data_IF_140968087171
#
_entry.id   IF_140968087171
#
_cell.length_a   1.000
_cell.length_b   1.000
_cell.length_c   1.000
_cell.angle_alpha   90.00
_cell.angle_beta   90.00
_cell.angle_gamma   90.00
#
_symmetry.space_group_name_H-M   'P 1'
#
loop_
_entity.id
_entity.type
_entity.pdbx_description
1 polymer ?
#
# COMPACT_ATOMS: atom_id res chain seq x y z
N UNK A 1 5.84 -14.94 -7.50
CA UNK A 1 7.14 -14.19 -8.00
C UNK A 1 7.22 -14.81 -9.25
N UNK A 2 8.18 -16.04 -9.34
CA UNK A 2 8.73 -16.60 -10.52
C UNK A 2 7.90 -16.71 -12.07
N UNK A 3 6.22 -16.55 -11.82
CA UNK A 3 5.02 -17.66 -12.61
C UNK A 3 5.10 -15.58 -13.49
N UNK A 4 5.82 -14.88 -12.90
CA UNK A 4 5.67 -13.44 -13.73
C UNK A 4 5.78 -13.30 -15.28
N UNK A 5 5.06 -13.11 -16.34
CA UNK A 5 4.84 -13.18 -17.60
C UNK A 5 4.26 -12.63 -18.39
N UNK A 6 4.41 -11.99 -19.43
CA UNK A 6 3.22 -11.01 -20.25
C UNK A 6 2.06 -11.65 -20.31
N UNK A 7 1.90 -13.01 -20.27
CA UNK A 7 1.03 -14.18 -20.80
C UNK A 7 -0.33 -13.75 -19.51
N UNK A 8 0.51 -14.12 -18.69
CA UNK A 8 -0.19 -13.52 -17.27
C UNK A 8 -0.85 -12.49 -16.62
N UNK A 9 -0.07 -12.03 -16.83
CA UNK A 9 -0.59 -10.13 -16.62
C UNK A 9 -1.47 -9.62 -17.44
N UNK A 10 -1.52 -9.89 -18.92
CA UNK A 10 -2.86 -9.84 -19.97
C UNK A 10 -4.06 -10.35 -19.65
N UNK A 11 -3.49 -11.95 -19.41
CA UNK A 11 -5.24 -12.30 -18.77
C UNK A 11 -5.49 -12.18 -17.25
N UNK A 12 -4.67 -12.03 -16.26
CA UNK A 12 -5.20 -10.75 -15.36
C UNK A 12 -5.90 -9.55 -15.70
N UNK A 13 -4.83 -8.59 -16.45
CA UNK A 13 -6.13 -7.19 -16.99
C UNK A 13 -7.03 -8.24 -17.71
N UNK A 14 -7.50 -8.76 -18.58
CA UNK A 14 -8.65 -9.30 -19.19
C UNK A 14 -9.26 -9.72 -18.16
N UNK A 15 -9.55 -10.41 -17.16
CA UNK A 15 -10.21 -10.98 -15.99
C UNK A 15 -10.67 -9.17 -15.31
N UNK A 16 -9.89 -8.41 -15.13
CA UNK A 16 -10.05 -7.57 -14.78
C UNK A 16 -11.21 -6.24 -15.97
N UNK A 17 -11.24 -6.52 -16.82
CA UNK A 17 -11.72 -5.55 -17.73
C UNK A 17 -13.48 -6.58 -17.64
N UNK A 18 -13.16 -8.02 -18.35
CA UNK A 18 -14.42 -8.54 -17.85
C UNK A 18 -15.58 -8.50 -16.82
N UNK A 19 -14.76 -8.36 -15.58
CA UNK A 19 -15.23 -8.35 -14.34
C UNK A 19 -15.43 -6.63 -13.99
N UNK A 20 -15.30 -5.90 -15.18
CA UNK A 20 -15.81 -4.44 -15.23
C UNK A 20 -14.88 -3.73 -13.91
N UNK A 21 -13.81 -4.21 -13.43
CA UNK A 21 -12.98 -3.49 -12.61
C UNK A 21 -12.10 -2.47 -12.92
N UNK A 22 -11.80 -1.19 -12.73
CA UNK A 22 -11.00 -0.04 -13.27
C UNK A 22 -9.94 -0.25 -13.19
N UNK A 23 -8.65 -0.19 -14.18
CA UNK A 23 -7.35 -0.21 -13.42
C UNK A 23 -6.55 0.87 -14.10
N UNK A 24 -5.90 1.88 -13.08
CA UNK A 24 -5.70 2.82 -13.34
C UNK A 24 -4.12 2.61 -13.30
N UNK A 25 -3.38 1.84 -12.59
CA UNK A 25 -2.16 1.17 -12.34
C UNK A 25 -1.49 -0.03 -12.44
N UNK A 26 -1.09 -0.41 -12.93
CA UNK A 26 -0.28 -2.01 -12.47
C UNK A 26 1.34 -1.79 -12.66
N UNK A 27 1.52 -2.54 -11.28
CA UNK A 27 3.00 -2.90 -10.68
C UNK A 27 3.04 -4.22 -11.25
N UNK A 28 4.22 -4.19 -12.39
CA UNK A 28 5.57 -5.68 -12.71
C UNK A 28 6.09 -5.73 -11.61
N UNK A 29 5.75 -6.81 -10.45
CA UNK A 29 6.70 -7.09 -9.57
C UNK A 29 7.98 -7.77 -9.82
N UNK A 30 8.83 -8.45 -8.67
CA UNK A 30 10.13 -9.64 -8.97
C UNK A 30 9.64 -10.65 -9.69
N UNK A 31 10.35 -10.91 -10.38
CA UNK A 31 10.83 -11.99 -11.17
C UNK A 31 10.79 -11.58 -13.17
N UNK A 32 10.57 -10.33 -13.25
CA UNK A 32 10.11 -9.88 -14.79
C UNK A 32 11.77 -9.81 -15.68
N UNK A 33 12.93 -9.39 -14.78
CA UNK A 33 14.49 -9.21 -14.91
C UNK A 33 14.92 -10.43 -15.70
N UNK A 34 16.18 -10.56 -16.62
CA UNK A 34 16.86 -11.20 -16.47
C UNK A 34 17.87 -11.47 -15.40
N UNK A 35 17.76 -12.41 -14.61
CA UNK A 35 18.78 -12.86 -13.46
C UNK A 35 19.12 -14.01 -13.33
N UNK A 36 20.71 -14.74 -12.61
CA UNK A 36 21.28 -15.81 -12.57
C UNK A 36 21.39 -15.91 -11.06
N UNK A 37 21.11 -16.75 -10.47
CA UNK A 37 21.40 -17.48 -8.98
C UNK A 37 21.30 -15.91 -7.85
N UNK A 38 20.14 -15.30 -8.29
CA UNK A 38 19.40 -14.42 -7.72
C UNK A 38 20.20 -12.97 -7.35
N UNK A 39 21.33 -12.57 -9.18
CA UNK A 39 22.30 -11.77 -9.37
C UNK A 39 21.51 -11.08 -10.73
N UNK A 40 21.63 -9.73 -10.67
CA UNK A 40 21.01 -9.21 -12.03
C UNK A 40 22.20 -9.05 -13.13
N UNK A 41 21.39 -9.89 -14.06
CA UNK A 41 22.22 -9.70 -15.01
C UNK A 41 22.47 -8.38 -16.48
N UNK A 42 21.00 -7.99 -16.02
CA UNK A 42 20.61 -7.32 -17.53
C UNK A 42 19.88 -6.21 -16.67
N UNK A 43 20.02 -5.03 -17.44
CA UNK A 43 18.71 -4.53 -17.51
C UNK A 43 17.30 -4.46 -17.99
N UNK A 44 17.40 -5.03 -18.84
CA UNK A 44 16.34 -5.73 -19.46
C UNK A 44 15.44 -6.88 -18.77
N UNK A 45 14.29 -7.06 -19.86
CA UNK A 45 13.33 -7.91 -19.31
C UNK A 45 14.37 -9.23 -20.06
N UNK A 46 13.26 -10.19 -19.23
CA UNK A 46 13.41 -11.92 -19.31
C UNK A 46 12.71 -11.96 -21.14
N UNK A 47 13.32 -12.36 -21.95
CA UNK A 47 12.48 -12.43 -23.11
C UNK A 47 11.75 -14.04 -23.13
N UNK A 48 12.17 -14.83 -22.60
CA UNK A 48 11.30 -15.78 -22.46
C UNK A 48 10.00 -15.46 -21.83
N UNK A 49 10.02 -14.53 -20.79
CA UNK A 49 8.62 -14.90 -20.17
C UNK A 49 7.87 -12.84 -20.70
N UNK A 50 8.92 -12.12 -21.71
CA UNK A 50 8.24 -11.07 -22.16
C UNK A 50 8.71 -11.30 -24.01
N UNK A 51 8.54 -12.13 -24.58
CA UNK A 51 8.69 -12.10 -25.85
C UNK A 51 8.86 -11.14 -26.90
N UNK A 52 7.67 -9.83 -26.87
CA UNK A 52 7.57 -8.74 -27.03
C UNK A 52 8.62 -7.91 -26.83
N UNK A 53 9.33 -8.04 -26.09
CA UNK A 53 9.89 -6.88 -24.89
C UNK A 53 9.28 -6.34 -23.66
N UNK A 54 9.28 -5.40 -22.66
CA UNK A 54 8.65 -4.62 -21.68
C UNK A 54 8.07 -3.27 -22.71
N UNK A 55 8.31 -3.06 -23.91
CA UNK A 55 7.85 -2.15 -24.42
C UNK A 55 6.31 -2.61 -25.04
N UNK A 56 6.35 -3.64 -25.72
CA UNK A 56 5.39 -4.37 -26.20
C UNK A 56 4.18 -4.67 -25.42
N UNK A 57 4.49 -5.10 -24.27
CA UNK A 57 3.53 -5.52 -23.28
C UNK A 57 2.85 -3.81 -22.47
N UNK A 58 3.73 -3.19 -22.45
CA UNK A 58 3.52 -1.43 -21.76
C UNK A 58 2.45 -1.17 -22.59
N UNK A 59 3.17 -1.48 -23.90
CA UNK A 59 2.05 -0.31 -24.47
C UNK A 59 0.73 -1.16 -25.09
N UNK A 60 0.57 -2.37 -25.02
CA UNK A 60 -0.73 -3.14 -24.54
C UNK A 60 -1.56 -2.85 -23.96
N UNK A 61 -1.09 -2.71 -22.75
CA UNK A 61 -1.68 -2.84 -21.48
C UNK A 61 -2.30 -1.32 -21.56
N UNK A 62 -1.57 -0.07 -21.81
CA UNK A 62 -1.98 0.99 -21.71
C UNK A 62 -3.18 1.14 -23.32
N UNK A 63 -2.78 0.87 -24.38
CA UNK A 63 -4.03 0.97 -25.37
C UNK A 63 -5.27 0.18 -25.45
N UNK A 64 -4.87 -1.28 -24.88
CA UNK A 64 -6.08 -2.25 -25.03
C UNK A 64 -6.92 -2.69 -24.10
N UNK A 65 -5.71 -2.31 -22.49
CA UNK A 65 -6.87 -2.52 -21.49
C UNK A 65 -6.93 -1.07 -20.69
N UNK A 66 -6.68 0.09 -20.89
CA UNK A 66 -6.86 1.56 -20.88
C UNK A 66 -5.82 1.30 -19.03
N UNK A 67 -5.02 0.64 -19.03
CA UNK A 67 -4.24 1.19 -17.80
C UNK A 67 -3.29 2.29 -17.71
N UNK A 68 -3.41 3.21 -17.08
CA UNK A 68 -2.41 4.44 -17.31
C UNK A 68 -1.55 4.74 -16.77
N UNK A 69 -0.70 4.02 -15.70
CA UNK A 69 0.39 3.96 -15.19
C UNK A 69 0.82 2.68 -15.19
N UNK A 70 2.11 2.24 -16.04
CA UNK A 70 2.31 0.99 -15.62
C UNK A 70 4.10 0.87 -14.64
N UNK A 71 4.31 0.47 -13.67
CA UNK A 71 5.72 0.73 -12.73
C UNK A 71 6.21 -0.77 -12.96
N UNK A 72 7.20 -1.15 -12.25
CA UNK A 72 8.18 -2.14 -12.52
C UNK A 72 9.01 -2.14 -10.76
N UNK A 73 9.48 -3.76 -10.62
CA UNK A 73 9.80 -3.77 -9.33
C UNK A 73 11.29 -4.21 -9.37
N UNK A 74 12.42 -3.31 -8.69
CA UNK A 74 13.73 -3.74 -8.37
C UNK A 74 14.36 -3.85 -7.39
N UNK A 75 15.14 -4.31 -6.60
CA UNK A 75 16.08 -4.39 -5.32
C UNK A 75 16.58 -3.30 -5.81
N UNK A 76 17.19 -2.41 -4.87
CA UNK A 76 17.95 -1.63 -4.08
C UNK A 76 19.43 -1.81 -4.34
N UNK A 77 19.91 -2.89 -4.26
CA UNK A 77 21.40 -3.67 -5.10
C UNK A 77 21.27 -4.51 -6.35
N UNK A 78 20.73 -3.94 -6.97
CA UNK A 78 20.27 -4.25 -8.66
C UNK A 78 19.32 -5.72 -8.23
N UNK A 79 19.87 -6.42 -7.60
CA UNK A 79 18.65 -8.00 -7.14
C UNK A 79 19.06 -8.66 -6.63
N UNK A 80 18.57 -9.63 -5.46
CA UNK A 80 18.89 -9.69 -4.18
C UNK A 80 20.78 -10.08 -3.78
N UNK A 81 21.48 -10.58 -4.55
CA UNK A 81 22.87 -10.95 -4.03
C UNK A 81 23.45 -9.88 -5.24
N UNK A 82 22.98 -8.42 -5.41
CA UNK A 82 23.48 -7.81 -6.93
C UNK A 82 23.76 -7.96 -7.83
N UNK A 83 24.63 -7.45 -8.87
CA UNK A 83 24.74 -7.92 -9.79
C UNK A 83 25.86 -9.02 -10.11
N UNK A 84 25.26 -9.91 -11.56
CA UNK A 84 26.37 -11.45 -11.84
C UNK A 84 27.65 -10.81 -12.40
N UNK A 85 28.72 -11.32 -11.49
CA UNK A 85 30.27 -11.05 -12.43
C UNK A 85 30.24 -11.84 -13.57
N UNK A 86 30.34 -11.18 -14.96
CA UNK A 86 31.09 -11.33 -15.96
C UNK A 86 29.90 -11.52 -16.57
N UNK A 87 28.40 -10.41 -16.25
CA UNK A 87 27.75 -10.65 -17.13
C UNK A 87 28.46 -9.26 -18.21
N UNK A 88 27.20 -8.77 -18.88
CA UNK A 88 27.38 -7.22 -20.09
C UNK A 88 27.39 -6.16 -19.08
N UNK A 89 26.13 -6.46 -18.14
CA UNK A 89 26.10 -5.28 -17.22
C UNK A 89 26.99 -4.90 -16.36
N UNK A 90 27.53 -6.14 -15.83
CA UNK A 90 28.60 -6.03 -14.75
C UNK A 90 29.83 -5.21 -15.53
N UNK A 91 30.36 -5.48 -17.02
CA UNK A 91 31.51 -4.93 -17.67
C UNK A 91 30.69 -3.80 -18.16
N UNK A 92 29.84 -3.12 -18.12
CA UNK A 92 29.41 -2.24 -18.33
C UNK A 92 29.34 -0.74 -17.24
N UNK A 93 29.03 -1.46 -16.43
CA UNK A 93 29.23 -1.05 -14.69
C UNK A 93 29.83 -1.27 -13.90
N UNK A 94 30.97 -1.82 -14.09
CA UNK A 94 32.17 -1.98 -13.44
C UNK A 94 32.32 -1.13 -12.61
N UNK A 95 32.79 0.73 -13.15
CA UNK A 95 33.05 1.64 -12.29
C UNK A 95 31.90 2.36 -11.23
N UNK A 96 30.66 1.75 -11.48
CA UNK A 96 29.47 2.23 -10.56
C UNK A 96 28.76 0.91 -9.73
N UNK A 97 30.61 -0.30 -9.16
CA UNK A 97 29.69 -1.25 -9.03
C UNK A 97 30.90 -1.21 -7.76
N UNK A 98 30.54 -1.72 -6.41
CA UNK A 98 31.90 -1.93 -5.44
C UNK A 98 31.10 -3.28 -4.76
N UNK A 99 32.35 -4.27 -4.76
CA UNK A 99 32.50 -5.64 -3.67
C UNK A 99 31.91 -5.15 -2.38
N UNK A 100 30.99 -5.92 -2.00
CA UNK A 100 30.94 -6.15 -0.60
C UNK A 100 32.03 -6.58 -0.19
N UNK A 101 31.71 -6.96 1.62
CA UNK A 101 32.06 -8.29 2.18
C UNK A 101 31.68 -9.59 1.95
N UNK A 102 30.83 -9.36 1.96
CA UNK A 102 30.24 -10.86 1.12
C UNK A 102 30.53 -11.11 0.19
N UNK A 103 31.21 -10.60 -0.82
CA UNK A 103 31.58 -11.10 -2.22
C UNK A 103 30.60 -10.83 -3.24
N UNK A 104 29.44 -10.17 -2.83
CA UNK A 104 28.47 -9.39 -3.78
C UNK A 104 28.94 -8.29 -4.51
N UNK A 105 28.66 -7.78 -5.83
CA UNK A 105 28.64 -6.68 -6.43
C UNK A 105 27.16 -5.64 -6.69
N UNK A 106 27.77 -4.26 -5.67
CA UNK A 106 26.63 -3.85 -5.82
C UNK A 106 26.36 -2.26 -6.40
N UNK A 107 25.50 -1.45 -6.21
CA UNK A 107 25.57 -0.16 -6.48
C UNK A 107 26.93 0.62 -5.55
N UNK A 108 27.66 1.25 -5.69
CA UNK A 108 28.79 1.78 -5.36
C UNK A 108 28.63 3.32 -4.16
N UNK A 109 28.96 3.05 -2.83
CA UNK A 109 28.09 4.14 -2.11
C UNK A 109 29.01 5.23 -1.85
N UNK A 110 29.05 6.03 -3.47
CA UNK A 110 29.53 7.23 -3.88
C UNK A 110 28.21 7.67 -4.49
N UNK A 111 27.38 9.00 -4.70
CA UNK A 111 26.40 9.77 -4.77
C UNK A 111 26.80 9.72 -6.35
N UNK A 112 27.62 10.23 -7.11
CA UNK A 112 27.46 9.96 -8.33
C UNK A 112 27.86 8.92 -8.97
N UNK A 113 28.08 7.41 -8.67
CA UNK A 113 28.46 6.12 -9.09
C UNK A 113 27.01 5.76 -9.24
N UNK A 114 25.98 5.52 -7.82
CA UNK A 114 25.15 5.29 -7.64
C UNK A 114 23.78 5.94 -8.30
N UNK A 115 23.71 7.27 -9.00
CA UNK A 115 23.53 8.18 -9.81
C UNK A 115 23.13 7.61 -11.04
N UNK A 116 25.14 6.80 -11.45
CA UNK A 116 25.00 6.46 -12.93
C UNK A 116 24.38 5.29 -13.25
N UNK A 117 24.68 4.70 -12.61
CA UNK A 117 24.10 3.26 -12.38
C UNK A 117 22.53 2.92 -12.19
N UNK A 118 21.78 3.70 -11.44
CA UNK A 118 20.12 3.76 -11.83
C UNK A 118 20.06 4.16 -12.80
N UNK A 119 20.76 6.10 -13.44
CA UNK A 119 19.77 6.68 -14.24
C UNK A 119 20.27 5.93 -15.54
N UNK A 120 21.09 4.80 -15.62
CA UNK A 120 21.16 4.18 -17.06
C UNK A 120 20.37 2.73 -16.90
N UNK A 121 19.59 2.23 -15.87
CA UNK A 121 18.85 1.15 -15.58
C UNK A 121 17.47 2.23 -16.25
N UNK A 122 17.13 3.46 -15.27
CA UNK A 122 15.87 4.07 -15.39
C UNK A 122 15.49 4.61 -16.48
N UNK A 123 16.23 5.25 -17.42
CA UNK A 123 16.62 5.96 -18.55
C UNK A 123 16.04 4.70 -19.31
N UNK A 124 16.36 3.64 -19.84
CA UNK A 124 16.14 2.31 -19.89
C UNK A 124 14.80 2.35 -20.00
N UNK A 125 14.40 1.81 -18.44
CA UNK A 125 12.64 2.00 -18.21
C UNK A 125 11.68 2.64 -19.16
N UNK A 126 12.25 4.26 -18.35
CA UNK A 126 11.06 5.03 -19.48
C UNK A 126 11.35 5.30 -21.07
N UNK A 127 12.13 4.69 -21.68
CA UNK A 127 12.09 4.15 -23.13
C UNK A 127 11.62 3.02 -23.26
N UNK A 128 10.90 2.08 -22.31
CA UNK A 128 10.15 1.09 -22.50
C UNK A 128 8.88 1.25 -22.00
N UNK A 129 8.33 2.73 -21.28
CA UNK A 129 6.86 3.50 -21.27
C UNK A 129 6.69 2.99 -20.00
N UNK A 130 7.95 2.75 -18.95
CA UNK A 130 7.56 2.37 -17.49
C UNK A 130 7.31 3.54 -17.16
N UNK A 131 6.24 4.43 -15.79
CA UNK A 131 6.11 5.27 -15.65
C UNK A 131 6.48 5.75 -14.07
N UNK A 132 6.82 4.31 -13.17
CA UNK A 132 6.97 4.36 -12.03
C UNK A 132 7.69 3.48 -11.49
N UNK A 133 8.79 3.23 -10.55
CA UNK A 133 9.52 2.09 -9.60
C UNK A 133 8.90 1.95 -8.63
N UNK A 134 8.89 0.25 -8.09
CA UNK A 134 9.02 -0.01 -6.61
C UNK A 134 10.19 -0.41 -6.33
N UNK A 135 11.06 0.27 -5.19
CA UNK A 135 12.23 -0.38 -5.01
C UNK A 135 12.54 -0.77 -4.00
N UNK A 136 12.62 -1.98 -3.65
CA UNK A 136 12.79 -2.81 -2.27
C UNK A 136 13.94 -3.14 -1.77
N UNK A 137 14.42 -3.76 -0.68
CA UNK A 137 15.69 -4.30 -0.19
C UNK A 137 16.16 -3.00 0.34
N UNK A 138 15.60 -1.63 0.49
CA UNK A 138 16.53 -0.59 0.89
C UNK A 138 17.27 -1.00 2.13
N UNK A 139 16.40 -1.63 3.90
CA UNK A 139 17.13 -1.09 4.13
C UNK A 139 18.43 -2.66 4.53
N UNK A 140 18.46 -3.37 3.60
CA UNK A 140 19.65 -4.14 3.51
C UNK A 140 21.00 -3.11 3.00
N UNK A 141 20.25 -2.39 2.60
CA UNK A 141 21.89 -1.11 1.92
C UNK A 141 23.30 -1.60 3.18
N UNK A 142 22.49 -1.21 4.58
CA UNK A 142 23.19 -1.14 5.91
C UNK A 142 24.23 -2.04 5.75
N UNK A 143 23.30 -3.54 5.86
CA UNK A 143 23.86 -4.70 5.35
C UNK A 143 25.46 -5.28 4.66
N UNK A 144 25.09 -4.85 3.01
CA UNK A 144 25.89 -4.70 2.39
C UNK A 144 27.48 -3.70 2.28
N UNK A 145 26.93 -2.82 2.93
CA UNK A 145 27.97 -1.61 3.32
C UNK A 145 28.55 -2.11 4.72
N UNK A 146 28.18 -2.90 5.47
CA UNK A 146 29.41 -3.93 6.74
C UNK A 146 30.84 -3.90 6.29
N UNK A 147 31.40 -3.28 7.16
CA UNK A 147 32.62 -3.76 6.89
C UNK A 147 33.62 -2.78 5.83
N UNK A 148 32.98 -2.06 5.02
CA UNK A 148 33.25 -1.22 4.00
C UNK A 148 33.12 0.74 4.54
N UNK A 149 32.40 0.70 4.83
CA UNK A 149 32.23 2.46 5.23
C UNK A 149 30.78 2.46 6.14
N UNK A 150 30.97 3.37 6.51
CA UNK A 150 30.01 3.73 8.17
C UNK A 150 28.60 4.04 7.26
N UNK A 151 27.58 2.98 7.92
CA UNK A 151 26.00 2.66 7.37
C UNK A 151 25.47 4.03 6.97
N UNK A 152 25.74 5.02 7.71
CA UNK A 152 24.93 6.32 7.36
C UNK A 152 25.45 7.02 6.18
N UNK A 153 26.23 6.75 5.93
CA UNK A 153 26.63 7.28 4.59
C UNK A 153 26.62 6.48 3.73
N UNK A 154 27.06 5.45 3.62
CA UNK A 154 26.28 4.80 2.83
C UNK A 154 25.16 4.43 2.08
N UNK A 155 23.80 4.44 3.54
CA UNK A 155 22.58 4.33 2.95
C UNK A 155 22.40 6.37 2.59
N UNK A 156 23.12 7.33 2.74
CA UNK A 156 22.54 8.69 1.91
C UNK A 156 22.83 8.82 0.84
N UNK A 157 24.28 8.39 0.25
CA UNK A 157 24.90 7.86 -1.01
C UNK A 157 23.69 7.47 -1.98
N UNK A 158 23.43 5.89 -1.83
CA UNK A 158 22.68 5.23 -2.26
C UNK A 158 21.08 6.03 -2.51
N UNK A 159 20.70 6.76 -0.92
CA UNK A 159 19.40 7.42 -1.15
C UNK A 159 19.37 8.41 -2.27
N UNK A 160 20.27 9.09 -2.02
CA UNK A 160 20.45 10.41 -2.88
C UNK A 160 20.47 10.34 -4.47
N UNK A 161 21.47 9.22 -4.61
CA UNK A 161 21.52 8.88 -6.09
C UNK A 161 20.48 7.94 -6.57
N UNK A 162 19.88 7.02 -6.16
CA UNK A 162 18.25 6.78 -6.40
C UNK A 162 17.32 7.48 -6.71
N UNK A 163 17.08 8.61 -5.75
CA UNK A 163 15.78 9.23 -5.84
C UNK A 163 16.25 10.58 -6.91
N UNK A 164 17.42 11.08 -7.52
CA UNK A 164 18.38 11.89 -7.88
C UNK A 164 17.52 10.92 -9.66
N UNK A 165 17.75 9.71 -9.30
CA UNK A 165 17.67 8.73 -10.69
C UNK A 165 16.00 8.67 -11.18
N UNK A 166 15.19 9.00 -10.06
CA UNK A 166 13.92 8.45 -10.15
C UNK A 166 13.21 10.12 -10.71
N UNK A 167 13.89 11.02 -10.05
CA UNK A 167 13.43 12.45 -10.21
C UNK A 167 13.58 12.74 -11.44
N UNK A 168 14.45 12.27 -12.50
CA UNK A 168 14.93 12.66 -13.59
C UNK A 168 14.23 11.63 -14.77
N UNK A 169 14.03 10.41 -14.55
CA UNK A 169 13.20 9.33 -15.22
C UNK A 169 11.59 9.03 -14.88
N UNK A 170 11.48 9.35 -13.55
CA UNK A 170 9.62 9.12 -13.70
C UNK A 170 8.70 10.11 -12.74
N UNK A 171 9.61 11.83 -12.47
CA UNK A 171 9.35 12.83 -11.65
C UNK A 171 9.16 12.26 -10.64
N UNK A 172 9.91 11.46 -9.72
CA UNK A 172 10.21 11.52 -8.19
C UNK A 172 9.08 10.19 -7.99
N UNK A 173 8.23 9.14 -9.18
CA UNK A 173 7.11 8.25 -8.73
C UNK A 173 7.72 7.00 -8.55
N UNK A 174 7.92 7.16 -7.32
CA UNK A 174 8.88 5.45 -6.51
C UNK A 174 8.13 5.34 -5.14
N UNK A 175 7.87 4.37 -5.27
CA UNK A 175 7.16 3.20 -4.15
C UNK A 175 8.65 2.69 -3.12
N UNK A 176 8.85 3.06 -2.06
CA UNK A 176 10.06 2.85 -1.92
C UNK A 176 9.81 0.95 -0.63
N UNK A 177 10.25 0.43 -0.66
CA UNK A 177 9.65 -1.24 -0.54
C UNK A 177 10.91 -1.54 0.64
N UNK A 178 10.60 -1.79 1.78
CA UNK A 178 11.81 -2.45 3.05
C UNK A 178 12.64 -1.41 3.73
N UNK A 179 12.37 -0.03 3.54
CA UNK A 179 13.10 0.85 3.90
C UNK A 179 12.25 1.58 4.92
N UNK A 180 12.09 1.16 5.53
CA UNK A 180 11.37 1.66 6.78
C UNK A 180 12.57 2.19 8.41
N UNK A 181 13.74 1.82 7.96
CA UNK A 181 14.95 1.62 9.05
C UNK A 181 14.98 3.37 8.84
N UNK A 182 15.21 3.78 10.39
CA UNK A 182 15.52 5.53 10.45
C UNK A 182 17.14 6.40 9.22
N UNK A 183 18.01 5.43 9.07
CA UNK A 183 18.39 5.88 7.45
C UNK A 183 18.01 5.96 6.32
N UNK A 184 16.94 5.46 6.25
CA UNK A 184 15.69 4.98 4.93
C UNK A 184 14.76 6.28 4.86
N UNK A 185 14.21 6.22 6.32
CA UNK A 185 13.16 7.12 7.10
C UNK A 185 13.29 8.42 6.78
N UNK A 186 14.71 8.92 6.99
CA UNK A 186 15.26 10.35 7.25
C UNK A 186 16.36 11.04 5.69
N UNK A 187 16.56 9.77 5.16
CA UNK A 187 17.38 10.04 4.00
C UNK A 187 16.55 10.45 2.54
N UNK A 188 15.54 10.36 2.97
CA UNK A 188 14.56 10.80 1.65
C UNK A 188 14.01 12.26 1.37
N UNK A 189 14.16 12.93 0.04
CA UNK A 189 13.64 14.30 0.57
C UNK A 189 12.68 14.44 -1.00
N UNK A 190 12.43 13.68 -1.68
CA UNK A 190 11.60 14.17 -3.24
C UNK A 190 10.64 12.93 -3.43
N UNK A 191 10.58 12.18 -2.70
CA UNK A 191 9.61 10.97 -2.75
C UNK A 191 8.69 10.89 -1.78
N UNK A 192 7.13 10.91 -1.90
CA UNK A 192 6.17 10.42 -0.89
C UNK A 192 5.83 9.36 -0.78
N UNK A 193 6.24 8.33 -0.87
CA UNK A 193 5.07 6.70 -1.04
C UNK A 193 6.34 6.23 -0.36
N UNK A 194 5.87 5.38 0.38
CA UNK A 194 6.80 3.93 1.61
C UNK A 194 6.03 3.45 2.02
N UNK A 195 6.19 1.90 2.13
CA UNK A 195 5.33 0.79 2.62
C UNK A 195 5.75 1.03 4.30
N UNK A 196 5.03 0.97 5.03
CA UNK A 196 4.95 0.89 6.46
C UNK A 196 4.99 -0.89 6.99
N UNK A 197 4.73 -1.86 6.14
CA UNK A 197 4.64 -2.96 6.91
C UNK A 197 5.84 -4.25 6.08
N UNK A 198 6.29 -5.15 6.97
CA UNK A 198 6.89 -6.48 5.92
C UNK A 198 5.69 -7.10 5.32
N UNK A 199 6.36 -7.92 4.12
CA UNK A 199 4.82 -8.55 3.22
C UNK A 199 3.96 -8.90 3.60
N UNK A 200 2.70 -9.10 2.63
CA UNK A 200 1.74 -9.90 2.82
C UNK A 200 2.05 -11.04 2.83
N UNK A 201 1.87 -12.05 3.95
CA UNK A 201 1.82 -13.24 3.69
C UNK A 201 0.81 -14.02 3.86
N UNK A 202 -0.24 -14.29 3.04
CA UNK A 202 -1.53 -14.62 3.29
C UNK A 202 -1.43 -16.16 3.51
N UNK A 203 -0.66 -16.99 3.65
CA UNK A 203 -0.12 -18.58 4.00
C UNK A 203 -0.23 -18.60 5.85
N UNK A 204 0.27 -17.35 6.53
CA UNK A 204 0.78 -17.03 7.72
C UNK A 204 -0.28 -16.98 8.68
N UNK A 205 -0.27 -18.08 9.65
CA UNK A 205 -1.22 -18.08 10.71
C UNK A 205 -1.92 -16.53 11.01
N UNK A 206 -0.57 -15.72 11.57
CA UNK A 206 -0.89 -14.59 12.11
C UNK A 206 -0.70 -13.80 11.30
N UNK A 207 -0.54 -13.88 9.58
CA UNK A 207 -0.22 -12.77 8.79
C UNK A 207 -1.55 -11.74 9.06
N UNK A 208 -2.31 -11.39 8.97
CA UNK A 208 -3.22 -10.51 9.16
C UNK A 208 -3.07 -9.39 10.44
N UNK A 209 -2.83 -9.80 11.67
CA UNK A 209 -2.66 -9.71 12.71
C UNK A 209 -1.47 -8.51 12.64
N UNK A 210 -0.08 -9.24 12.20
CA UNK A 210 1.03 -9.13 11.78
C UNK A 210 1.31 -7.79 10.81
N UNK A 211 0.67 -8.12 10.00
CA UNK A 211 0.24 -6.61 8.74
C UNK A 211 -0.49 -5.95 9.42
N UNK A 212 -1.85 -5.85 10.06
CA UNK A 212 -2.52 -4.61 10.33
C UNK A 212 -1.93 -3.82 11.34
N UNK A 213 -1.27 -4.53 12.37
CA UNK A 213 -0.34 -3.87 13.66
C UNK A 213 1.12 -3.35 13.03
N UNK A 214 2.10 -3.74 12.45
CA UNK A 214 2.95 -3.11 11.51
C UNK A 214 2.46 -1.74 10.72
N UNK A 215 1.61 -1.56 9.96
CA UNK A 215 1.15 -1.00 9.41
C UNK A 215 0.72 0.27 10.10
N UNK A 216 -0.17 0.09 10.81
CA UNK A 216 -0.70 1.04 11.64
C UNK A 216 0.14 2.03 12.56
N UNK A 217 1.19 0.83 13.24
CA UNK A 217 1.99 1.23 14.30
C UNK A 217 3.17 2.49 13.81
N UNK A 218 3.89 1.58 12.43
CA UNK A 218 4.89 2.16 11.59
C UNK A 218 3.89 3.57 11.12
N UNK A 219 3.02 3.56 10.33
CA UNK A 219 2.30 4.99 10.19
C UNK A 219 2.60 6.30 10.85
N UNK A 220 2.66 5.60 12.22
CA UNK A 220 2.48 6.82 13.68
C UNK A 220 3.38 7.66 13.23
N UNK A 221 4.87 7.00 12.93
CA UNK A 221 6.30 7.42 12.86
C UNK A 221 5.79 7.71 11.09
N UNK A 222 5.67 7.05 10.17
CA UNK A 222 5.91 7.81 8.82
C UNK A 222 4.88 8.12 7.89
N UNK A 223 4.25 8.23 8.71
CA UNK A 223 2.81 9.19 8.08
C UNK A 223 2.77 10.90 8.04
N UNK A 224 3.43 10.97 9.06
CA UNK A 224 4.17 12.91 9.07
C UNK A 224 5.17 13.73 7.70
N UNK A 225 5.25 12.06 7.26
CA UNK A 225 6.13 12.42 6.06
C UNK A 225 6.08 11.79 4.68
N UNK A 226 5.34 10.58 5.16
CA UNK A 226 5.54 9.58 3.42
C UNK A 226 3.92 9.45 3.74
N UNK A 227 3.43 8.93 2.53
CA UNK A 227 2.01 7.92 2.04
C UNK A 227 2.08 7.08 2.45
N UNK A 228 1.67 6.27 3.62
CA UNK A 228 2.31 5.11 3.42
C UNK A 228 1.26 3.84 2.97
N UNK A 229 2.44 3.37 1.83
CA UNK A 229 2.49 1.87 1.74
C UNK A 229 1.80 0.91 2.68
N UNK A 230 0.56 -0.07 2.51
CA UNK A 230 -0.24 -0.73 3.33
C UNK A 230 0.02 -2.19 2.57
N UNK A 231 1.06 -2.27 1.10
CA UNK A 231 1.03 -3.81 0.72
C UNK A 231 -0.34 -4.21 0.08
N UNK A 232 0.22 -4.91 -0.87
CA UNK A 232 -1.07 -6.21 -1.54
C UNK A 232 -1.92 -6.62 -0.64
N UNK A 233 -3.03 -7.55 -0.98
CA UNK A 233 -3.64 -8.33 -0.80
C UNK A 233 -4.44 -9.20 -1.46
N UNK A 234 -5.28 -10.10 -0.97
CA UNK A 234 -5.94 -10.93 -2.03
C UNK A 234 -7.60 -10.64 -1.31
N UNK A 235 -8.43 -10.66 -2.64
CA UNK A 235 -9.86 -10.75 -2.90
C UNK A 235 -10.37 -11.54 -2.23
N UNK A 236 -9.96 -12.34 -2.57
CA UNK A 236 -10.32 -13.84 -2.14
C UNK A 236 -9.79 -14.89 -1.14
N UNK A 237 -9.86 -14.49 -0.29
CA UNK A 237 -8.99 -14.62 1.33
C UNK A 237 -10.14 -14.72 2.32
N UNK A 238 -9.50 -15.73 3.68
CA UNK A 238 -10.26 -16.08 5.06
C UNK A 238 -10.58 -14.49 5.44
N UNK A 239 -9.21 -13.54 5.81
CA UNK A 239 -9.42 -11.93 5.96
C UNK A 239 -9.93 -11.26 4.89
N UNK A 240 -10.55 -11.41 3.75
CA UNK A 240 -10.78 -10.05 2.84
C UNK A 240 -11.31 -9.41 2.97
N UNK A 241 -12.63 -9.48 4.43
CA UNK A 241 -13.00 -8.10 4.79
C UNK A 241 -12.38 -7.17 5.49
N UNK A 242 -11.65 -7.79 6.03
CA UNK A 242 -10.63 -7.39 7.19
C UNK A 242 -9.58 -6.34 6.62
N UNK A 243 -8.94 -7.09 5.43
CA UNK A 243 -7.84 -6.42 4.42
C UNK A 243 -8.87 -5.40 3.55
N UNK A 244 -9.91 -5.45 3.06
CA UNK A 244 -10.73 -4.25 2.56
C UNK A 244 -10.58 -3.28 3.19
N UNK A 245 -11.15 -3.16 4.71
CA UNK A 245 -11.36 -2.19 5.51
C UNK A 245 -10.00 -1.82 5.84
N UNK A 246 -9.23 -2.30 6.01
CA UNK A 246 -7.69 -2.09 6.66
C UNK A 246 -7.47 -1.07 5.06
N UNK A 247 -7.31 -1.54 4.23
CA UNK A 247 -7.50 0.14 3.03
C UNK A 247 -7.87 0.69 2.75
N UNK A 248 -8.99 0.58 3.23
CA UNK A 248 -10.65 1.81 3.95
C UNK A 248 -9.70 2.91 4.00
N UNK A 249 -9.37 2.22 5.42
CA UNK A 249 -8.52 3.12 6.57
C UNK A 249 -7.02 3.93 6.23
N UNK A 250 -6.49 3.24 5.56
CA UNK A 250 -4.62 3.39 5.21
C UNK A 250 -4.16 4.79 4.62
N UNK A 251 -5.30 5.11 3.99
CA UNK A 251 -4.81 6.72 2.96
C UNK A 251 -4.07 6.76 2.06
N UNK A 252 -3.62 5.33 2.00
CA UNK A 252 -2.34 4.80 1.20
C UNK A 252 -2.66 4.15 -0.24
N UNK A 253 -1.57 3.84 -0.92
CA UNK A 253 -2.15 3.15 -2.34
C UNK A 253 -3.18 1.65 -1.98
N UNK A 254 -4.14 1.48 -2.86
CA UNK A 254 -4.33 0.06 -2.89
C UNK A 254 -4.38 -0.96 -4.03
N UNK A 255 -3.91 -1.58 -3.78
CA UNK A 255 -3.53 -2.76 -4.67
C UNK A 255 -3.80 -4.23 -4.48
N UNK A 256 -4.20 -4.87 -5.77
CA UNK A 256 -4.19 -6.70 -5.18
C UNK A 256 -3.43 -7.26 -5.69
N UNK A 257 -2.85 -8.47 -5.30
CA UNK A 257 -2.46 -9.83 -5.96
C UNK A 257 -3.04 -10.98 -6.12
N UNK A 258 -4.62 -10.75 -6.15
CA UNK A 258 -5.41 -12.47 -6.84
C UNK A 258 -4.16 -13.11 -7.77
N UNK A 259 -4.61 -14.12 -7.84
CA UNK A 259 -4.23 -15.41 -8.94
C UNK A 259 -5.36 -15.25 -10.15
N UNK A 260 -4.70 -15.14 -11.40
CA UNK A 260 -5.81 -14.84 -12.06
C UNK A 260 -7.26 -15.67 -12.28
N UNK A 261 -8.24 -15.12 -11.99
CA UNK A 261 -9.59 -15.59 -12.26
C UNK A 261 -10.24 -16.03 -11.04
N UNK A 262 -9.32 -15.07 -10.03
CA UNK A 262 -9.99 -15.43 -8.18
C UNK A 262 -9.95 -13.66 -7.93
N UNK A 263 -9.83 -12.54 -8.72
CA UNK A 263 -10.74 -11.30 -7.81
C UNK A 263 -12.27 -11.38 -8.13
N UNK A 264 -12.37 -11.15 -6.28
CA UNK A 264 -13.85 -10.93 -6.54
C UNK A 264 -14.05 -9.36 -6.40
N UNK A 265 -14.50 -9.13 -7.34
CA UNK A 265 -15.56 -7.61 -7.51
C UNK A 265 -15.90 -7.00 -6.53
N UNK A 266 -17.09 -7.38 -5.51
CA UNK A 266 -17.48 -7.42 -4.70
C UNK A 266 -17.10 -6.59 -3.43
N UNK A 267 -15.57 -7.16 -3.22
CA UNK A 267 -14.62 -6.73 -1.82
C UNK A 267 -14.12 -5.53 -2.73
N UNK A 268 -13.64 -5.01 -4.07
CA UNK A 268 -13.19 -3.66 -4.60
C UNK A 268 -13.97 -2.68 -4.42
N UNK A 269 -15.53 -3.15 -4.87
CA UNK A 269 -16.07 -1.85 -5.25
C UNK A 269 -17.03 -0.97 -4.28
N UNK A 270 -16.66 -1.38 -2.59
CA UNK A 270 -16.85 -0.06 -1.68
C UNK A 270 -15.51 0.25 -1.61
N UNK A 271 -14.26 0.52 -2.22
CA UNK A 271 -13.23 0.87 -2.17
C UNK A 271 -13.00 1.94 -3.13
N UNK A 272 -14.09 2.19 -4.01
CA UNK A 272 -13.89 3.05 -5.14
C UNK A 272 -15.24 3.28 -5.71
N UNK A 273 -14.85 4.64 -6.66
CA UNK A 273 -16.44 5.01 -7.42
C UNK A 273 -16.25 3.95 -8.46
N UNK A 274 -17.20 4.45 -9.15
CA UNK A 274 -17.56 3.38 -10.44
C UNK A 274 -16.39 3.98 -11.70
N UNK A 275 -15.60 4.88 -11.49
CA UNK A 275 -14.61 5.10 -12.82
C UNK A 275 -13.36 4.42 -12.34
N UNK A 276 -13.57 4.12 -10.77
CA UNK A 276 -12.03 3.52 -9.93
C UNK A 276 -11.36 4.58 -9.27
N UNK A 277 -12.05 5.31 -9.27
CA UNK A 277 -11.16 6.29 -8.57
C UNK A 277 -11.45 6.06 -6.76
N UNK A 278 -10.26 5.72 -6.30
CA UNK A 278 -10.29 5.22 -4.82
C UNK A 278 -10.91 6.65 -3.54
N UNK A 279 -11.88 5.64 -2.88
CA UNK A 279 -11.97 6.44 -1.65
C UNK A 279 -10.97 6.55 -0.63
N UNK A 280 -10.53 7.77 -0.16
CA UNK A 280 -9.39 7.63 0.36
C UNK A 280 -9.45 8.53 1.63
N UNK A 281 -9.10 8.30 2.70
CA UNK A 281 -8.63 9.10 4.20
C UNK A 281 -7.40 9.83 4.20
N UNK A 282 -8.13 11.12 4.49
CA UNK A 282 -6.63 12.17 4.65
C UNK A 282 -5.59 12.28 4.53
N UNK A 283 -5.10 10.93 5.31
CA UNK A 283 -3.91 10.44 6.26
C UNK A 283 -3.60 9.36 6.51
N UNK A 284 -2.40 8.97 6.61
CA UNK A 284 -2.09 7.27 6.89
C UNK A 284 -2.53 7.16 8.19
N UNK A 285 -3.56 6.03 8.32
CA UNK A 285 -4.15 5.48 9.35
C UNK A 285 -3.37 5.14 10.71
N UNK A 286 -3.65 5.70 12.08
CA UNK A 286 -3.15 5.43 13.23
C UNK A 286 -3.66 4.62 14.13
N UNK A 287 -3.15 4.15 15.21
CA UNK A 287 -3.31 3.44 16.19
C UNK A 287 -4.50 4.18 17.04
N UNK A 288 -5.51 3.74 17.87
CA UNK A 288 -6.34 5.10 18.63
C UNK A 288 -5.09 5.21 19.50
N UNK A 289 -5.28 6.24 20.24
CA UNK A 289 -4.61 6.69 21.22
C UNK A 289 -4.74 5.91 22.65
N UNK A 290 -5.82 5.04 22.97
CA UNK A 290 -5.84 4.49 23.94
C UNK A 290 -4.86 2.87 23.68
N UNK A 291 -4.64 2.77 22.47
CA UNK A 291 -4.25 1.43 22.34
C UNK A 291 -2.37 1.51 21.62
N UNK A 292 -1.79 3.01 21.90
CA UNK A 292 -0.05 3.54 21.39
C UNK A 292 0.68 2.40 22.29
N UNK A 293 0.11 2.03 23.83
CA UNK A 293 1.04 1.09 24.61
C UNK A 293 0.78 -0.07 24.51
N UNK A 294 -0.09 -0.73 23.42
CA UNK A 294 -0.41 -1.95 23.21
C UNK A 294 -2.45 -2.06 23.17
N UNK A 295 -2.29 -3.45 22.86
CA UNK A 295 -3.62 -3.94 22.67
C UNK A 295 -3.99 -5.17 23.56
N UNK A 296 -4.90 -4.67 24.56
CA UNK A 296 -5.24 -6.22 25.90
C UNK A 296 -5.59 -7.16 24.80
N UNK A 297 -5.81 -8.31 25.81
CA UNK A 297 -5.62 -9.53 25.50
C UNK A 297 -7.64 -9.23 24.75
N UNK A 298 -8.22 -10.13 23.62
CA UNK A 298 -9.42 -10.27 23.38
C UNK A 298 -9.99 -8.95 23.09
N UNK A 299 -9.04 -7.91 23.15
CA UNK A 299 -9.43 -6.31 22.93
C UNK A 299 -9.66 -6.08 21.18
N UNK A 300 -10.82 -5.93 20.51
CA UNK A 300 -10.47 -5.61 18.72
C UNK A 300 -9.17 -3.87 18.55
N UNK A 301 -8.60 -4.08 17.64
CA UNK A 301 -7.83 -2.99 17.58
C UNK A 301 -8.37 -2.10 16.85
N UNK A 302 -7.95 -0.78 17.36
CA UNK A 302 -8.75 0.14 16.58
C UNK A 302 -7.77 1.06 15.79
N UNK A 303 -8.10 1.43 14.77
CA UNK A 303 -7.28 2.37 13.98
C UNK A 303 -8.42 3.66 13.42
N UNK A 304 -7.40 4.90 13.64
CA UNK A 304 -8.13 5.96 13.50
C UNK A 304 -7.63 6.86 12.12
N UNK A 305 -8.12 7.45 11.51
CA UNK A 305 -7.86 8.54 10.65
C UNK A 305 -9.34 9.44 10.20
N UNK A 306 -8.57 10.60 9.30
CA UNK A 306 -10.21 11.31 9.27
C UNK A 306 -10.12 10.84 7.27
N UNK A 307 -11.77 11.30 6.73
CA UNK A 307 -11.86 11.73 5.40
C UNK A 307 -12.98 13.39 5.46
N UNK A 308 -11.93 13.79 4.37
CA UNK A 308 -12.66 15.17 4.38
C UNK A 308 -12.68 15.63 5.51
N UNK A 309 -11.85 15.65 6.40
CA UNK A 309 -12.03 16.11 7.93
C UNK A 309 -12.78 15.42 8.86
N UNK A 310 -14.06 14.50 8.08
CA UNK A 310 -14.40 13.40 9.31
C UNK A 310 -13.97 12.24 9.34
N UNK A 311 -14.36 12.03 11.02
CA UNK A 311 -13.43 10.75 12.16
C UNK A 311 -13.84 10.08 11.49
N UNK A 312 -13.02 8.66 11.14
CA UNK A 312 -13.13 7.50 10.65
C UNK A 312 -12.40 6.36 12.03
N UNK A 313 -13.34 5.60 12.00
CA UNK A 313 -12.35 4.60 13.04
C UNK A 313 -12.76 2.96 12.95
N UNK A 314 -11.81 2.08 11.91
CA UNK A 314 -11.90 0.96 11.95
C UNK A 314 -11.78 -0.21 13.29
N UNK A 315 -12.58 -1.03 13.57
CA UNK A 315 -11.84 -1.87 14.53
C UNK A 315 -11.79 -3.40 14.00
N UNK A 316 -11.02 -3.96 14.60
CA UNK A 316 -10.73 -5.86 13.88
C UNK A 316 -10.15 -6.36 15.19
N UNK A 317 -10.54 -7.66 14.80
CA UNK A 317 -10.32 -8.70 15.35
C UNK A 317 -8.68 -9.21 15.07
N UNK A 318 -8.13 -9.34 15.97
CA UNK A 318 -6.93 -9.58 15.43
C UNK A 318 -6.54 -11.38 15.73
N UNK A 319 -7.00 -12.15 16.57
CA UNK A 319 -6.97 -13.35 16.55
C UNK A 319 -8.15 -14.43 15.68
N UNK A 320 -7.84 -15.54 15.64
CA UNK A 320 -9.00 -16.44 15.10
C UNK A 320 -10.12 -16.40 16.14
N UNK A 321 -11.22 -15.03 16.00
CA UNK A 321 -11.84 -15.17 17.11
C UNK A 321 -12.95 -16.32 16.70
N UNK A 322 -13.48 -17.28 17.66
CA UNK A 322 -14.35 -17.92 17.57
C UNK A 322 -16.05 -17.44 17.69
N UNK A 323 -15.87 -16.52 18.31
CA UNK A 323 -17.17 -15.61 18.44
C UNK A 323 -17.00 -14.11 17.89
N UNK A 324 -18.18 -13.47 17.87
CA UNK A 324 -17.89 -12.23 17.67
C UNK A 324 -17.53 -11.28 18.72
N UNK A 325 -16.68 -10.25 18.13
CA UNK A 325 -16.35 -9.74 19.20
C UNK A 325 -17.01 -8.27 19.63
N UNK A 326 -17.22 -7.86 20.84
CA UNK A 326 -17.54 -6.76 21.15
C UNK A 326 -16.38 -5.47 21.41
N UNK A 327 -17.05 -4.35 20.59
CA UNK A 327 -16.00 -3.25 21.58
C UNK A 327 -16.43 -1.89 22.30
N UNK A 328 -16.17 -1.10 23.08
CA UNK A 328 -16.92 -0.29 22.81
C UNK A 328 -15.80 1.42 22.65
N UNK A 329 -16.53 1.99 21.89
CA UNK A 329 -15.88 3.31 21.02
C UNK A 329 -15.67 3.93 21.73
N UNK A 330 -14.89 4.96 22.97
CA UNK A 330 -15.05 6.11 23.77
C UNK A 330 -15.01 7.12 22.47
N UNK A 331 -16.15 7.70 22.61
CA UNK A 331 -16.35 8.87 21.44
C UNK A 331 -15.60 9.92 21.82
N UNK A 332 -15.32 10.39 23.18
CA UNK A 332 -13.71 11.74 23.93
C UNK A 332 -12.79 11.37 22.67
N UNK A 333 -12.51 10.44 22.25
CA UNK A 333 -10.77 10.05 21.74
C UNK A 333 -11.02 10.40 20.10
N UNK A 334 -12.18 10.35 19.22
CA UNK A 334 -12.52 10.45 18.23
C UNK A 334 -13.26 11.68 17.44
N UNK A 335 -13.78 12.66 18.20
CA UNK A 335 -14.74 13.48 17.68
C UNK A 335 -14.28 14.73 18.29
N UNK A 336 -14.16 15.92 17.75
CA UNK A 336 -12.98 17.13 17.60
C UNK A 336 -13.85 18.23 18.72
N UNK A 337 -15.46 17.69 18.72
CA UNK A 337 -15.94 18.46 18.95
C UNK A 337 -17.43 17.50 20.00
N UNK A 338 -18.07 18.94 20.82
CA UNK A 338 -19.47 18.38 21.48
C UNK A 338 -20.83 18.36 21.09
N UNK A 339 -20.96 19.08 19.67
CA UNK A 339 -21.89 18.63 18.89
C UNK A 339 -22.11 17.53 18.48
N UNK A 340 -23.88 17.29 17.96
CA UNK A 340 -23.73 15.68 17.72
C UNK A 340 -23.76 15.19 16.40
N UNK A 341 -23.72 13.89 16.43
CA UNK A 341 -23.03 12.67 15.21
C UNK A 341 -24.15 12.08 14.88
N UNK A 342 -24.30 11.57 13.99
CA UNK A 342 -24.54 10.45 13.33
C UNK A 342 -23.31 9.27 13.33
N UNK A 343 -23.32 8.53 13.85
CA UNK A 343 -22.11 7.23 13.77
C UNK A 343 -22.63 6.39 13.07
N UNK A 344 -22.38 6.21 11.62
CA UNK A 344 -22.57 4.96 10.71
C UNK A 344 -21.79 3.46 10.76
N UNK A 345 -22.21 2.50 11.58
CA UNK A 345 -21.28 1.44 11.31
C UNK A 345 -21.95 0.63 9.57
N UNK A 346 -20.83 0.73 9.57
CA UNK A 346 -20.92 0.60 7.91
C UNK A 346 -20.92 -0.99 7.46
N UNK A 347 -20.45 -1.56 7.97
CA UNK A 347 -20.31 -3.61 7.46
C UNK A 347 -21.97 -3.69 8.76
N UNK A 348 -22.50 -3.57 9.54
CA UNK A 348 -23.49 -3.51 10.41
C UNK A 348 -25.05 -3.05 9.76
N UNK A 349 -24.38 -2.16 8.79
CA UNK A 349 -25.81 -0.77 8.41
C UNK A 349 -26.59 -0.08 9.06
N UNK A 350 -26.01 -0.20 10.31
CA UNK A 350 -26.46 0.64 11.89
C UNK A 350 -26.20 2.05 12.01
N UNK A 351 -27.32 2.95 12.08
CA UNK A 351 -26.82 4.42 12.64
C UNK A 351 -26.97 4.76 14.13
N UNK A 352 -26.50 5.18 14.52
CA UNK A 352 -26.84 5.90 16.11
C UNK A 352 -26.08 7.23 16.39
N UNK A 353 -27.09 8.06 17.13
CA UNK A 353 -27.21 9.40 17.40
C UNK A 353 -25.98 9.44 18.39
N UNK A 354 -25.09 9.98 18.27
CA UNK A 354 -24.02 10.28 19.57
C UNK A 354 -23.62 11.35 20.22
N UNK A 355 -22.41 11.70 20.74
CA UNK A 355 -21.96 12.98 21.13
C UNK A 355 -20.70 12.47 21.77
N UNK A 356 -19.46 13.31 22.09
CA UNK A 356 -18.46 12.99 22.18
C UNK A 356 -18.03 12.31 23.60
N UNK A 357 -19.30 12.47 24.70
CA UNK A 357 -19.49 11.84 26.17
C UNK A 357 -20.12 10.06 25.27
N UNK A 358 -20.50 9.89 24.56
CA UNK A 358 -20.79 8.74 24.37
C UNK A 358 -20.41 7.56 24.02
N UNK A 359 -20.72 6.06 24.21
CA UNK A 359 -19.86 5.18 24.76
C UNK A 359 -20.50 4.12 24.15
N UNK A 360 -20.70 4.20 22.69
CA UNK A 360 -21.91 2.80 22.05
C UNK A 360 -20.83 1.94 21.92
N UNK A 361 -21.33 0.67 21.97
CA UNK A 361 -20.51 -1.33 22.02
C UNK A 361 -21.30 -1.30 20.75
N UNK A 362 -20.32 -1.50 19.99
CA UNK A 362 -20.32 -2.26 18.10
C UNK A 362 -20.39 -3.44 17.80
N UNK A 363 -20.92 -4.73 17.21
CA UNK A 363 -20.47 -5.80 17.20
C UNK A 363 -19.72 -6.19 16.07
N UNK A 364 -18.40 -6.51 16.77
CA UNK A 364 -17.75 -7.20 14.57
C UNK A 364 -18.65 -8.71 14.57
N UNK A 365 -18.88 -8.88 13.82
CA UNK A 365 -19.33 -10.07 12.95
C UNK A 365 -18.21 -10.81 13.09
N UNK A 366 -18.21 -12.35 13.43
CA UNK A 366 -17.40 -13.06 13.34
C UNK A 366 -16.82 -13.69 11.64
N UNK A 367 -17.84 -13.29 11.15
CA UNK A 367 -17.49 -13.71 9.53
C UNK A 367 -16.30 -12.30 8.83
N UNK A 368 -16.89 -11.24 9.30
CA UNK A 368 -16.34 -9.90 8.74
C UNK A 368 -15.03 -9.99 9.47
N UNK A 369 -14.77 -10.05 10.63
CA UNK A 369 -13.33 -9.89 11.94
C UNK A 369 -13.44 -8.16 11.67
N UNK A 370 -14.45 -7.46 11.25
CA UNK A 370 -13.95 -6.05 11.17
C UNK A 370 -15.11 -5.45 11.39
N UNK A 371 -15.30 -4.14 11.77
CA UNK A 371 -16.34 -3.24 11.29
C UNK A 371 -15.48 -1.59 11.32
N UNK A 372 -16.39 -0.81 10.14
CA UNK A 372 -15.99 0.77 10.27
C UNK A 372 -16.95 1.66 10.13
N UNK A 373 -16.37 2.38 11.57
CA UNK A 373 -17.16 3.35 11.64
C UNK A 373 -17.22 5.17 11.22
N UNK A 374 -17.96 5.16 10.56
CA UNK A 374 -18.03 6.77 10.01
C UNK A 374 -18.45 7.98 10.90
N UNK A 375 -18.24 9.03 11.03
CA UNK A 375 -19.19 10.01 11.80
C UNK A 375 -19.58 11.29 11.11
N UNK A 376 -20.69 11.70 11.21
CA UNK A 376 -21.47 12.24 10.52
C UNK A 376 -21.87 13.93 11.99
N UNK A 377 -21.42 15.21 11.55
CA UNK A 377 -21.65 16.05 12.16
C UNK A 377 -23.28 16.17 11.52
N UNK A 378 -24.25 16.81 12.81
CA UNK A 378 -25.69 16.99 12.40
C UNK A 378 -25.49 18.61 12.19
N UNK A 379 -26.36 18.63 11.07
CA UNK A 379 -26.53 20.23 10.84
C UNK A 379 -28.01 20.66 10.21
N UNK A 380 -28.49 21.26 10.64
CA UNK A 380 -30.30 20.92 10.48
C UNK A 380 -30.77 19.99 10.62
N UNK A 381 -30.88 19.36 11.51
CA UNK A 381 -31.38 17.28 12.04
C UNK A 381 -31.36 17.04 10.69
N UNK A 382 -30.12 16.93 10.06
CA UNK A 382 -29.84 16.19 8.51
C UNK A 382 -28.16 15.94 9.08
N UNK A 383 -27.70 14.92 7.91
CA UNK A 383 -26.11 15.01 7.55
C UNK A 383 -26.27 14.46 6.01
N UNK A 384 -25.07 15.43 5.43
CA UNK A 384 -24.64 14.65 4.44
C UNK A 384 -23.97 13.73 4.28
N UNK A 385 -23.99 12.63 3.64
CA UNK A 385 -23.88 11.47 3.18
C UNK A 385 -23.59 11.02 1.78
N UNK A 386 -22.52 10.32 1.09
CA UNK A 386 -22.12 9.38 -0.23
C UNK A 386 -23.53 8.05 -0.14
N UNK A 387 -23.08 7.39 -1.26
CA UNK A 387 -23.16 5.83 -1.47
C UNK A 387 -22.87 5.07 0.06
N UNK A 388 -23.87 4.74 0.53
CA UNK A 388 -23.78 3.83 2.00
C UNK A 388 -23.17 2.81 1.82
N UNK A 389 -22.99 1.67 0.52
CA UNK A 389 -22.42 0.70 0.18
C UNK A 389 -20.62 1.21 0.29
N UNK A 390 -20.61 2.09 0.16
CA UNK A 390 -19.04 2.01 0.27
C UNK A 390 -18.46 2.47 1.79
N UNK A 391 -16.82 1.79 1.92
CA UNK A 391 -16.43 2.17 3.19
C UNK A 391 -16.27 3.25 3.62
N UNK A 392 -16.27 4.94 2.76
CA UNK A 392 -15.73 5.99 3.01
C UNK A 392 -16.66 6.85 2.42
N UNK A 393 -18.31 6.69 2.58
CA UNK A 393 -19.25 7.49 1.72
C UNK A 393 -19.22 9.24 1.87
N UNK A 394 -18.21 9.56 2.75
CA UNK A 394 -18.22 10.88 3.34
C UNK A 394 -16.87 11.40 1.85
N UNK A 395 -16.04 10.40 1.34
CA UNK A 395 -15.55 10.26 0.06
C UNK A 395 -15.99 10.64 -1.11
N UNK A 396 -17.21 9.94 -1.44
CA UNK A 396 -18.45 9.59 -3.02
C UNK A 396 -18.51 11.28 -3.48
N UNK A 397 -18.00 11.53 -4.71
CA UNK A 397 -18.41 12.70 -5.51
C UNK A 397 -19.76 13.10 -5.11
N UNK A 398 -20.89 12.32 -4.97
CA UNK A 398 -22.48 12.85 -4.73
C UNK A 398 -22.75 12.17 -3.49
N UNK A 399 -23.33 13.34 -3.21
CA UNK A 399 -23.44 13.13 -1.29
C UNK A 399 -24.91 13.98 -1.25
N UNK A 400 -25.67 13.77 -0.63
CA UNK A 400 -27.26 13.80 -0.32
C UNK A 400 -27.62 14.09 0.95
N UNK A 401 -28.23 15.04 1.42
CA UNK A 401 -28.92 15.66 2.88
C UNK A 401 -29.83 14.11 2.60
N UNK A 402 -29.59 13.94 4.29
CA UNK A 402 -30.71 12.93 4.87
C UNK A 402 -30.78 13.10 5.99
N UNK A 403 -32.09 13.34 6.05
CA UNK A 403 -32.85 13.38 8.30
C UNK A 403 -32.54 12.43 8.16
N UNK A 404 -32.12 12.93 9.92
CA UNK A 404 -32.14 12.05 11.30
C UNK A 404 -32.70 11.20 11.03
N UNK A 405 -34.36 11.93 10.77
CA UNK A 405 -35.20 10.99 11.26
C UNK A 405 -35.24 9.89 10.29
N UNK A 406 -35.05 9.77 9.28
CA UNK A 406 -35.08 8.94 7.84
C UNK A 406 -33.78 7.77 8.13
N UNK A 407 -32.74 7.75 9.06
CA UNK A 407 -32.04 7.52 9.95
C UNK A 407 -31.97 6.40 10.99
N UNK A 408 -32.49 7.07 11.83
CA UNK A 408 -33.12 6.39 13.29
C UNK A 408 -34.32 6.26 13.65
N UNK A 409 -34.34 4.75 13.92
CA UNK A 409 -35.75 4.36 14.26
C UNK A 409 -36.36 5.64 15.15
N UNK A 410 -38.02 5.74 15.36
CA UNK A 410 -38.66 6.44 16.26
C UNK A 410 -38.19 5.47 17.46
N UNK A 411 -37.86 6.27 18.44
CA UNK A 411 -37.69 5.69 20.01
C UNK A 411 -39.08 5.11 20.28
N UNK A 412 -39.17 3.60 20.30
CA UNK A 412 -40.45 3.40 20.81
C UNK A 412 -40.68 2.98 22.16
#
# INVERSE_FOLDING_TARGET
>A
YSDISAVGLEEKLREFREKKIPVHWLLIDDGWMQTKDRKLCSFQEDRRKFPEGLKGFVRKAKEEYGVEKVGVWHSLQGYWHGVEPGSELYSAQKENLVRTAAGYYVPAWEEGKVFAFFNAWHDYLKKQGIDFIKVDNQGGSSEYARNNVPRATAAAAVLRGLEASALVNFGGDILHCMGMGQAEYLGRYVTGVSRSSDDFFPQRLDGFRSHAMQNAYNSYFHGPVYWCDWDMWWTKHKTAVQSAVLRAISGGPVYVSDKVGETDPERLKPLMEADGRLLMCDAPGRPACSQLMGIGEGVPFLIRNTCQGYPVVAAFTLNDCTAAARVRIDCAEFLPDDREYIAYAVLNRKYFSINRNSKPSITISLVDGAELLTFYPVENDSIRMGNPEKYLPMACSEQKRISIKDLLPAKK
#
